data_IF_461441723823
#
_entry.id   IF_461441723823
#
_cell.length_a   1.000
_cell.length_b   1.000
_cell.length_c   1.000
_cell.angle_alpha   90.00
_cell.angle_beta   90.00
_cell.angle_gamma   90.00
#
_symmetry.space_group_name_H-M   'P 1'
#
loop_
_entity.id
_entity.type
_entity.pdbx_description
1 polymer ?
#
# COMPACT_ATOMS: atom_id res chain seq x y z
N UNK A 1 9.02 1.69 26.16
CA UNK A 1 7.46 1.76 26.24
C UNK A 1 6.73 0.56 25.46
N UNK A 2 5.90 0.02 25.76
CA UNK A 2 4.71 -0.13 24.60
C UNK A 2 4.14 0.76 24.32
N UNK A 3 3.94 1.13 22.81
CA UNK A 3 2.98 2.45 22.55
C UNK A 3 1.26 1.91 22.78
N UNK A 4 0.83 2.82 23.16
CA UNK A 4 -0.96 2.63 23.57
C UNK A 4 -1.85 1.79 22.48
N UNK A 5 -1.84 0.82 22.85
CA UNK A 5 -3.19 -0.18 22.07
C UNK A 5 -4.09 1.35 21.11
N UNK A 6 -4.20 1.02 19.96
CA UNK A 6 -5.02 1.74 19.38
C UNK A 6 -6.61 2.21 19.88
N UNK A 7 -7.08 2.76 20.52
CA UNK A 7 -8.33 2.47 20.61
C UNK A 7 -9.02 1.98 20.12
N UNK A 8 -10.38 1.40 20.75
CA UNK A 8 -11.06 0.20 19.89
C UNK A 8 -11.94 1.10 18.94
N UNK A 9 -11.78 2.28 18.77
CA UNK A 9 -12.75 3.62 17.67
C UNK A 9 -12.21 3.40 16.90
N UNK A 10 -10.99 2.70 16.36
CA UNK A 10 -10.47 3.58 15.23
C UNK A 10 -11.45 3.12 13.43
N UNK A 11 -12.66 1.92 13.85
CA UNK A 11 -13.80 1.35 13.09
C UNK A 11 -15.02 2.42 13.96
N UNK A 12 -14.70 2.87 15.34
CA UNK A 12 -15.83 3.71 15.80
C UNK A 12 -15.81 5.35 15.37
N UNK A 13 -14.52 5.98 14.54
CA UNK A 13 -14.99 7.33 13.93
C UNK A 13 -16.13 7.29 13.09
N UNK A 14 -17.30 7.79 13.21
CA UNK A 14 -18.46 8.12 12.65
C UNK A 14 -18.22 8.40 10.49
N UNK A 15 -16.55 9.02 10.12
CA UNK A 15 -16.61 9.40 9.12
C UNK A 15 -15.34 7.96 8.63
N UNK A 16 -15.93 7.84 7.34
CA UNK A 16 -15.17 6.74 6.54
C UNK A 16 -13.66 6.85 6.91
N UNK A 17 -12.71 6.15 6.89
CA UNK A 17 -11.19 6.84 6.92
C UNK A 17 -11.10 6.65 4.83
N UNK A 18 -10.37 7.69 4.94
CA UNK A 18 -9.48 7.77 3.64
C UNK A 18 -8.49 7.48 3.38
N UNK A 19 -8.50 6.27 3.15
CA UNK A 19 -7.39 5.49 2.38
C UNK A 19 -6.60 5.28 1.44
N UNK A 20 -4.95 5.52 1.97
CA UNK A 20 -3.94 5.46 1.20
C UNK A 20 -3.37 4.28 0.21
N UNK A 21 -3.67 3.81 -0.77
CA UNK A 21 -2.73 2.31 -0.97
C UNK A 21 -1.48 2.55 -2.13
N UNK A 22 -0.59 2.01 -1.47
CA UNK A 22 1.15 2.48 -1.99
C UNK A 22 1.12 0.97 -2.89
N UNK A 23 1.47 0.97 -4.03
CA UNK A 23 2.21 -0.01 -5.32
C UNK A 23 3.20 0.15 -5.76
N UNK A 24 4.16 -0.11 -4.94
CA UNK A 24 6.00 0.35 -5.40
C UNK A 24 6.21 -0.80 -6.37
N UNK A 25 5.66 -1.77 -6.92
CA UNK A 25 6.03 -2.46 -7.94
C UNK A 25 4.82 -2.55 -9.12
N UNK A 26 5.39 -3.10 -9.80
CA UNK A 26 4.82 -2.92 -11.46
C UNK A 26 2.76 -3.68 -11.02
N UNK A 27 2.09 -2.74 -10.91
CA UNK A 27 0.80 -3.14 -10.32
C UNK A 27 0.31 -3.67 -11.36
N UNK A 28 0.36 -3.72 -12.84
CA UNK A 28 -0.11 -3.91 -14.21
C UNK A 28 0.49 -5.52 -14.14
N UNK A 29 1.18 -6.00 -13.32
CA UNK A 29 1.72 -7.30 -13.49
C UNK A 29 1.19 -8.13 -11.98
N UNK A 30 0.60 -7.09 -11.62
CA UNK A 30 0.15 -7.97 -10.21
C UNK A 30 -1.70 -7.81 -9.75
N UNK A 31 -2.43 -8.92 -10.98
CA UNK A 31 -3.97 -8.98 -10.53
C UNK A 31 -4.52 -8.65 -9.43
N UNK A 32 -3.91 -9.57 -7.97
CA UNK A 32 -4.19 -9.32 -7.15
C UNK A 32 -4.00 -7.68 -6.10
N UNK A 33 -3.19 -6.79 -6.71
CA UNK A 33 -2.83 -5.37 -6.10
C UNK A 33 -3.91 -4.66 -7.04
N UNK A 34 -4.65 -5.00 -8.13
CA UNK A 34 -5.49 -4.43 -9.04
C UNK A 34 -6.51 -4.65 -8.27
N UNK A 35 -6.96 -6.25 -7.73
CA UNK A 35 -8.41 -6.65 -7.39
C UNK A 35 -8.30 -5.68 -5.79
N UNK A 36 -7.82 -5.99 -4.69
CA UNK A 36 -7.82 -5.26 -3.68
C UNK A 36 -7.88 -3.43 -3.53
N UNK A 37 -7.01 -3.33 -4.81
CA UNK A 37 -7.53 -2.07 -5.10
C UNK A 37 -8.88 -1.47 -5.46
N UNK A 38 -9.52 -2.60 -6.49
CA UNK A 38 -10.85 -2.23 -6.76
C UNK A 38 -11.89 -2.54 -5.57
N UNK A 39 -11.61 -3.66 -5.08
CA UNK A 39 -12.16 -4.03 -4.02
C UNK A 39 -12.63 -3.20 -2.92
N UNK A 40 -11.26 -2.01 -2.66
CA UNK A 40 -11.10 -0.88 -1.69
C UNK A 40 -12.46 0.24 -1.92
N UNK A 41 -12.34 0.26 -3.17
CA UNK A 41 -12.92 1.37 -3.89
C UNK A 41 -14.80 0.82 -3.85
N UNK A 42 -14.60 -0.14 -4.18
CA UNK A 42 -15.97 -0.92 -4.18
C UNK A 42 -16.98 -1.01 -2.57
N UNK A 43 -15.98 -1.27 -1.45
CA UNK A 43 -15.92 -0.71 -0.36
C UNK A 43 -16.60 0.32 0.10
N UNK A 44 -15.94 1.18 -0.41
CA UNK A 44 -16.32 3.08 -0.37
C UNK A 44 -17.15 2.99 -0.93
N UNK A 45 -17.70 2.96 -2.32
CA UNK A 45 -18.62 3.02 -3.06
C UNK A 45 -20.22 2.65 -1.85
N UNK A 46 -19.72 1.48 -1.27
CA UNK A 46 -21.23 0.82 -0.75
C UNK A 46 -21.44 1.98 0.43
N UNK A 47 -20.60 1.98 1.52
CA UNK A 47 -20.32 2.95 2.35
C UNK A 47 -21.07 4.44 2.16
N UNK A 48 -20.94 5.07 1.10
CA UNK A 48 -21.72 6.23 0.55
C UNK A 48 -22.65 6.47 0.64
N UNK A 49 -23.70 4.87 0.44
CA UNK A 49 -25.44 4.84 -0.25
C UNK A 49 -25.76 4.93 1.14
N UNK A 50 -25.39 4.74 2.36
CA UNK A 50 -25.93 4.27 3.54
C UNK A 50 -27.07 5.47 4.04
N UNK A 51 -26.91 7.05 3.70
CA UNK A 51 -27.87 8.02 3.79
C UNK A 51 -27.60 9.04 5.32
N UNK A 52 -26.41 8.09 6.04
CA UNK A 52 -26.30 8.68 7.30
C UNK A 52 -25.55 9.89 7.59
N UNK A 53 -25.49 10.76 6.26
CA UNK A 53 -24.44 12.01 6.34
C UNK A 53 -22.95 12.42 6.49
N UNK A 54 -22.64 10.82 6.16
CA UNK A 54 -20.94 11.16 6.60
C UNK A 54 -20.38 11.47 5.61
N UNK A 55 -19.37 11.94 5.80
CA UNK A 55 -18.16 12.18 5.04
C UNK A 55 -17.53 11.14 3.63
N UNK A 56 -17.58 10.98 2.36
CA UNK A 56 -17.63 9.99 1.56
C UNK A 56 -16.04 9.49 1.78
N UNK A 57 -15.97 8.20 2.07
CA UNK A 57 -14.60 7.71 2.37
C UNK A 57 -13.58 7.83 0.88
N UNK A 58 -12.42 8.14 0.59
CA UNK A 58 -11.88 8.35 -0.29
C UNK A 58 -11.02 7.55 -0.98
N UNK A 59 -10.33 6.89 -1.99
CA UNK A 59 -9.40 5.87 -1.81
C UNK A 59 -8.37 7.09 -3.26
N UNK A 60 -6.87 6.83 -2.45
CA UNK A 60 -5.75 7.29 -3.47
C UNK A 60 -4.96 6.07 -3.52
N UNK A 61 -4.63 5.54 -4.58
CA UNK A 61 -4.00 4.29 -5.30
C UNK A 61 -2.56 5.50 -5.61
N UNK A 62 -0.98 5.38 -5.07
CA UNK A 62 0.37 5.81 -5.36
C UNK A 62 0.82 4.41 -6.04
N UNK A 63 1.04 4.60 -6.84
CA UNK A 63 1.83 3.59 -8.01
C UNK A 63 2.54 4.14 -8.77
N UNK A 64 3.53 3.21 -9.06
CA UNK A 64 4.93 3.87 -10.17
C UNK A 64 4.54 3.43 -11.31
N UNK A 65 4.95 4.70 -12.62
CA UNK A 65 3.92 4.94 -13.52
C UNK A 65 4.96 3.63 -14.30
N UNK A 66 4.40 2.72 -14.98
CA UNK A 66 4.31 1.67 -15.91
C UNK A 66 5.42 2.69 -17.25
N UNK A 67 6.24 1.50 -17.75
CA UNK A 67 7.16 2.35 -18.44
C UNK A 67 6.98 2.24 -19.62
N UNK A 68 5.43 1.55 -20.22
CA UNK A 68 4.31 2.39 -21.38
C UNK A 68 3.16 2.79 -20.11
N UNK A 69 2.69 4.15 -20.53
CA UNK A 69 1.23 4.35 -20.01
C UNK A 69 0.17 3.97 -20.72
N UNK A 70 0.00 3.06 -21.50
CA UNK A 70 -0.81 2.13 -21.79
C UNK A 70 -0.55 0.38 -20.92
N UNK A 71 -0.08 0.42 -19.99
CA UNK A 71 0.26 -0.45 -18.99
C UNK A 71 -0.66 -0.65 -17.67
N UNK A 72 -1.24 0.91 -17.27
CA UNK A 72 -1.92 0.87 -16.61
C UNK A 72 -2.94 0.22 -16.64
N UNK A 73 -3.34 -0.72 -15.62
CA UNK A 73 -4.67 -1.51 -15.73
C UNK A 73 -5.99 -0.59 -16.31
N UNK A 74 -6.81 -1.25 -17.72
CA UNK A 74 -7.78 -0.69 -18.00
C UNK A 74 -8.94 0.00 -16.85
N UNK A 75 -9.13 -1.14 -16.08
CA UNK A 75 -9.96 -1.21 -14.98
C UNK A 75 -9.65 -0.52 -14.15
N UNK A 76 -8.31 -0.04 -13.29
CA UNK A 76 -7.92 1.06 -12.50
C UNK A 76 -7.98 2.52 -12.83
N UNK A 77 -7.80 2.57 -14.27
CA UNK A 77 -8.10 3.65 -14.99
C UNK A 77 -9.71 4.01 -15.56
N UNK A 78 -10.45 3.13 -15.77
CA UNK A 78 -11.94 3.22 -15.91
C UNK A 78 -12.26 3.51 -14.37
N UNK A 79 -11.68 3.05 -12.91
CA UNK A 79 -12.33 3.31 -11.98
C UNK A 79 -11.98 4.62 -11.59
N UNK A 80 -10.81 5.03 -12.11
CA UNK A 80 -10.28 6.92 -11.62
C UNK A 80 -10.84 7.41 -13.02
N UNK A 81 -11.57 7.53 -13.81
CA UNK A 81 -12.05 7.89 -15.11
C UNK A 81 -13.43 8.01 -14.37
N UNK A 82 -13.91 7.23 -14.01
CA UNK A 82 -15.87 7.55 -13.59
C UNK A 82 -15.34 8.64 -12.31
N UNK A 83 -14.20 9.03 -11.92
CA UNK A 83 -14.34 9.67 -10.75
C UNK A 83 -13.73 10.91 -10.98
N UNK A 84 -12.57 11.13 -12.00
CA UNK A 84 -12.03 12.41 -12.73
C UNK A 84 -13.01 12.96 -13.54
N UNK A 85 -14.38 12.60 -14.13
CA UNK A 85 -14.98 13.58 -14.89
C UNK A 85 -15.60 14.43 -14.86
N UNK A 86 -15.01 15.45 -14.18
CA UNK A 86 -14.74 16.83 -13.32
C UNK A 86 -14.53 18.08 -13.67
N UNK A 87 -13.14 18.20 -14.67
CA UNK A 87 -12.17 18.89 -14.42
C UNK A 87 -12.44 19.27 -16.07
N UNK A 88 -13.11 18.63 -17.39
CA UNK A 88 -13.31 19.42 -18.33
C UNK A 88 -14.86 20.17 -18.34
N UNK A 89 -14.67 20.86 -17.71
CA UNK A 89 -16.41 22.11 -18.12
C UNK A 89 -16.18 22.43 -19.13
N UNK A 90 -16.90 22.28 -20.25
CA UNK A 90 -17.52 22.81 -21.39
C UNK A 90 -18.82 22.23 -21.70
N UNK A 91 -19.62 21.85 -20.98
CA UNK A 91 -20.98 21.57 -21.06
C UNK A 91 -21.85 20.69 -19.84
N UNK A 92 -22.62 21.58 -19.34
CA UNK A 92 -23.24 21.38 -18.42
C UNK A 92 -24.47 20.82 -18.94
N UNK A 93 -24.93 19.44 -18.41
CA UNK A 93 -26.33 18.74 -18.34
C UNK A 93 -26.33 18.36 -17.07
N UNK A 94 -26.97 18.92 -16.30
CA UNK A 94 -27.53 18.55 -14.91
C UNK A 94 -28.95 17.62 -14.99
N UNK A 95 -28.69 16.36 -14.99
CA UNK A 95 -29.31 15.56 -14.47
C UNK A 95 -28.80 13.70 -13.77
N UNK A 96 -28.43 13.28 -13.24
CA UNK A 96 -27.58 12.42 -12.74
C UNK A 96 -27.40 12.44 -11.29
N UNK A 97 -27.97 11.99 -10.07
CA UNK A 97 -27.56 12.12 -8.69
C UNK A 97 -26.81 10.88 -8.93
N UNK A 98 -25.72 11.97 -8.17
CA UNK A 98 -24.34 11.38 -7.54
C UNK A 98 -24.06 10.23 -6.45
N UNK A 99 -23.53 9.17 -7.20
CA UNK A 99 -23.60 7.96 -6.11
C UNK A 99 -22.17 7.17 -6.78
N UNK A 100 -21.47 7.13 -5.87
CA UNK A 100 -19.85 6.68 -5.51
C UNK A 100 -18.74 6.88 -4.93
N UNK A 101 -17.70 6.48 -4.78
CA UNK A 101 -16.21 7.37 -3.85
C UNK A 101 -15.25 7.54 -4.56
N UNK A 102 -14.10 8.83 -4.57
CA UNK A 102 -13.46 9.23 -5.14
C UNK A 102 -12.22 7.96 -5.20
N UNK A 103 -11.79 7.49 -6.72
CA UNK A 103 -10.04 7.56 -6.56
C UNK A 103 -9.29 8.56 -6.83
N UNK A 104 -8.11 9.05 -6.25
CA UNK A 104 -7.24 9.22 -6.95
C UNK A 104 -6.14 8.51 -7.47
N UNK A 105 -5.64 8.79 -9.02
CA UNK A 105 -4.54 7.54 -9.18
C UNK A 105 -2.83 8.76 -9.31
N UNK A 106 -2.31 8.69 -8.36
CA UNK A 106 -0.64 9.35 -8.22
C UNK A 106 0.02 8.37 -8.96
N UNK A 107 0.77 8.67 -10.29
CA UNK A 107 1.80 7.53 -10.81
C UNK A 107 3.03 8.40 -10.83
N UNK A 108 4.18 7.85 -9.55
CA UNK A 108 5.30 8.22 -9.65
C UNK A 108 6.12 8.09 -10.88
N UNK A 109 6.96 8.72 -11.38
CA UNK A 109 7.84 8.78 -12.09
C UNK A 109 9.04 7.58 -12.10
N UNK A 110 8.85 6.49 -13.52
CA UNK A 110 9.70 5.66 -13.24
C UNK A 110 11.16 5.96 -12.68
N UNK A 111 11.35 4.49 -11.12
CA UNK A 111 12.53 4.86 -10.92
C UNK A 111 13.55 4.33 -11.74
N UNK A 112 14.38 5.07 -12.67
CA UNK A 112 15.38 5.04 -13.30
C UNK A 112 16.89 5.02 -12.60
N UNK A 113 17.70 4.01 -13.37
CA UNK A 113 19.20 3.70 -12.86
C UNK A 113 19.38 2.75 -12.03
N UNK A 114 20.67 2.78 -11.43
CA UNK A 114 20.74 1.58 -10.46
C UNK A 114 19.88 1.66 -8.72
N UNK A 115 19.76 0.07 -8.11
CA UNK A 115 19.02 0.06 -7.48
C UNK A 115 19.17 0.35 -5.96
N UNK A 116 20.16 1.03 -6.02
CA UNK A 116 19.92 2.02 -4.56
C UNK A 116 19.87 3.44 -5.19
N UNK A 117 20.07 4.24 -6.39
CA UNK A 117 19.15 5.29 -7.01
C UNK A 117 17.73 5.02 -6.94
N UNK A 118 17.41 3.99 -7.27
CA UNK A 118 15.82 3.70 -7.41
C UNK A 118 15.31 4.02 -5.89
N UNK A 119 16.31 3.04 -4.88
CA UNK A 119 15.59 3.12 -3.66
C UNK A 119 15.44 4.60 -3.37
N UNK A 120 16.02 5.62 -3.35
CA UNK A 120 16.33 6.62 -2.74
C UNK A 120 15.14 7.81 -3.32
N UNK A 121 15.19 7.80 -4.57
CA UNK A 121 14.30 8.29 -5.87
C UNK A 121 12.62 7.50 -5.37
N UNK A 122 12.82 6.48 -5.04
CA UNK A 122 11.24 6.03 -4.43
C UNK A 122 10.63 6.69 -2.96
N UNK A 123 11.81 6.89 -1.75
CA UNK A 123 11.19 7.52 -0.22
C UNK A 123 11.49 8.50 -0.69
N UNK A 124 11.74 9.34 -1.83
CA UNK A 124 11.82 11.08 -1.91
C UNK A 124 10.70 11.14 -2.91
N UNK A 125 10.49 10.40 -3.87
CA UNK A 125 8.75 10.46 -4.31
C UNK A 125 7.39 10.28 -3.12
N UNK A 126 7.72 9.47 -2.23
CA UNK A 126 6.73 8.98 -1.55
C UNK A 126 6.52 10.00 -0.52
N UNK A 127 7.83 10.42 0.03
CA UNK A 127 7.71 12.13 0.68
C UNK A 127 7.10 12.93 0.58
N UNK A 128 7.26 13.33 -1.06
CA UNK A 128 6.52 14.46 -1.65
C UNK A 128 5.01 14.42 -1.55
N UNK A 129 4.84 13.32 -1.64
CA UNK A 129 3.32 12.72 -1.95
C UNK A 129 2.64 12.81 -0.05
N UNK A 130 3.47 12.70 0.67
CA UNK A 130 3.13 12.48 2.30
C UNK A 130 2.61 13.70 2.87
N UNK A 131 4.11 14.72 2.49
CA UNK A 131 4.01 15.90 2.80
C UNK A 131 3.62 17.05 2.56
N UNK A 132 3.41 17.11 0.78
CA UNK A 132 2.71 17.67 -0.31
C UNK A 132 1.65 17.20 -1.26
N UNK A 133 0.44 16.52 -0.86
CA UNK A 133 -0.39 15.96 -1.17
C UNK A 133 -1.00 17.10 -2.51
N UNK A 134 -1.40 16.61 -3.74
CA UNK A 134 -2.13 17.82 -4.56
C UNK A 134 -3.05 18.10 -3.93
N UNK A 135 -3.82 19.28 -4.45
CA UNK A 135 -4.74 19.84 -3.36
C UNK A 135 -6.20 18.69 -3.63
N UNK A 136 -6.36 18.03 -4.71
CA UNK A 136 -7.51 17.76 -4.81
C UNK A 136 -7.12 16.57 -4.15
N UNK A 137 -6.46 15.73 -3.07
CA UNK A 137 -5.81 14.56 -2.56
C UNK A 137 -6.12 14.52 -1.09
N UNK A 138 -6.99 14.40 -0.44
CA UNK A 138 -7.07 14.55 0.66
C UNK A 138 -6.50 13.15 1.41
N UNK A 139 -6.03 14.24 2.71
CA UNK A 139 -4.89 13.57 3.84
C UNK A 139 -5.57 12.58 4.22
N UNK A 140 -4.60 11.07 4.12
CA UNK A 140 -4.93 9.54 4.60
C UNK A 140 -5.24 9.88 5.83
N UNK A 141 -6.04 8.92 6.42
CA UNK A 141 -6.54 8.39 7.56
C UNK A 141 -5.64 6.83 8.19
N UNK A 142 -5.52 6.01 6.69
CA UNK A 142 -5.01 4.87 7.28
C UNK A 142 -3.96 4.69 6.10
N UNK A 143 -2.74 3.72 5.87
CA UNK A 143 -2.35 3.55 4.64
C UNK A 143 -2.19 1.71 4.64
N UNK A 144 -1.97 1.74 3.35
CA UNK A 144 -2.43 -0.10 2.79
C UNK A 144 -1.11 -0.14 1.99
N UNK A 145 0.24 -1.04 2.31
CA UNK A 145 1.31 -1.19 1.43
C UNK A 145 0.95 -2.25 0.89
N UNK A 146 0.49 -2.34 -0.39
CA UNK A 146 0.25 -3.80 -1.01
C UNK A 146 1.95 -4.09 -1.74
N UNK A 147 2.93 -4.90 -1.10
CA UNK A 147 4.19 -4.86 -0.90
C UNK A 147 4.14 -6.32 -2.79
N UNK A 148 5.84 -6.91 -3.28
CA UNK A 148 6.59 -5.90 -3.68
C UNK A 148 7.18 -5.03 -3.88
N UNK A 149 8.23 -4.31 -3.87
CA UNK A 149 8.90 -3.77 -2.89
C UNK A 149 8.61 -2.90 -1.69
N UNK A 150 8.56 -3.36 -0.37
CA UNK A 150 8.14 -2.87 0.59
C UNK A 150 8.87 -1.73 1.47
N UNK A 151 10.47 -2.32 1.44
CA UNK A 151 11.13 -1.02 2.19
C UNK A 151 11.11 -0.01 1.89
N UNK A 152 11.10 0.90 0.40
CA UNK A 152 10.66 2.17 0.75
C UNK A 152 9.76 2.56 0.98
N UNK A 153 8.77 2.14 0.42
CA UNK A 153 7.44 2.56 1.35
C UNK A 153 7.26 2.37 3.12
N UNK A 154 7.82 1.23 3.48
CA UNK A 154 7.85 1.76 5.11
C UNK A 154 9.13 2.62 5.45
N UNK A 155 9.89 2.65 5.20
CA UNK A 155 10.59 3.77 5.30
C UNK A 155 10.71 5.37 5.20
N UNK A 156 9.57 5.75 3.71
CA UNK A 156 8.83 6.80 3.88
C UNK A 156 8.10 6.86 5.06
N UNK A 157 6.74 6.12 5.10
CA UNK A 157 5.94 6.00 5.96
C UNK A 157 6.91 6.20 7.58
N UNK A 158 7.87 5.69 7.96
CA UNK A 158 8.54 5.60 9.59
C UNK A 158 9.00 6.86 9.42
N UNK A 159 9.62 7.73 8.52
CA UNK A 159 10.44 8.77 8.62
C UNK A 159 9.26 10.02 8.66
N UNK A 160 8.26 9.47 7.84
CA UNK A 160 7.31 11.43 7.22
C UNK A 160 6.02 11.48 7.38
N UNK A 161 5.95 10.02 7.97
CA UNK A 161 4.30 9.62 8.39
C UNK A 161 4.23 8.46 9.71
N UNK A 162 5.16 9.02 10.59
CA UNK A 162 4.96 7.98 12.10
C UNK A 162 3.28 7.80 12.65
N UNK A 163 2.67 8.69 12.50
CA UNK A 163 1.36 8.86 13.11
C UNK A 163 0.19 7.95 12.54
N UNK A 164 0.62 8.05 11.00
CA UNK A 164 -0.44 7.25 9.99
C UNK A 164 -0.66 5.46 10.31
N UNK A 165 -1.33 4.94 10.65
CA UNK A 165 -1.45 2.81 10.34
C UNK A 165 -1.65 3.18 9.55
N UNK A 166 -0.15 2.34 9.79
CA UNK A 166 0.14 0.81 8.35
C UNK A 166 -0.71 0.03 8.39
N UNK A 167 -1.27 -0.24 7.29
CA UNK A 167 -1.58 -1.73 7.13
C UNK A 167 -0.30 -2.45 5.94
N UNK A 168 0.32 -4.11 6.20
CA UNK A 168 1.30 -4.37 5.37
C UNK A 168 0.62 -5.48 4.66
N UNK A 169 0.43 -5.74 3.27
CA UNK A 169 -0.16 -6.84 2.81
C UNK A 169 0.90 -7.59 2.13
N UNK A 170 1.56 -8.67 3.05
CA UNK A 170 2.38 -9.41 2.81
C UNK A 170 2.18 -10.77 1.70
N UNK A 171 2.46 -10.64 0.48
CA UNK A 171 2.55 -11.51 -0.64
C UNK A 171 3.66 -12.14 -0.79
N UNK A 172 4.76 -11.78 -0.79
CA UNK A 172 6.30 -12.37 -0.45
C UNK A 172 7.01 -10.82 0.39
N UNK A 173 8.53 -11.69 0.63
CA UNK A 173 9.11 -10.72 1.33
C UNK A 173 10.01 -9.77 -0.26
N UNK A 174 10.48 -8.49 0.48
CA UNK A 174 11.10 -7.72 -0.89
C UNK A 174 12.63 -7.88 -0.74
N UNK A 175 13.65 -8.58 0.08
CA UNK A 175 14.01 -8.90 0.25
C UNK A 175 14.52 -10.23 -0.40
N UNK A 176 13.71 -11.19 -0.40
CA UNK A 176 14.51 -12.69 -1.42
C UNK A 176 13.97 -12.24 -2.57
N UNK A 177 12.94 -10.98 -3.29
CA UNK A 177 13.05 -11.24 -4.75
C UNK A 177 14.48 -9.91 -4.98
N UNK A 178 15.03 -9.26 -3.92
CA UNK A 178 16.47 -8.58 -4.29
C UNK A 178 17.29 -9.88 -4.42
N UNK A 179 17.39 -10.67 -3.70
CA UNK A 179 18.33 -11.61 -3.11
C UNK A 179 18.58 -12.42 -4.54
N UNK A 180 17.58 -12.57 -5.34
CA UNK A 180 17.60 -13.43 -6.87
C UNK A 180 18.32 -12.01 -7.98
N UNK A 181 18.45 -10.90 -7.52
CA UNK A 181 19.55 -9.90 -8.48
C UNK A 181 20.28 -9.94 -7.97
N UNK A 182 20.80 -9.89 -6.60
CA UNK A 182 22.03 -9.30 -6.25
C UNK A 182 22.85 -10.39 -5.83
N UNK A 183 22.45 -11.50 -6.13
CA UNK A 183 23.21 -12.70 -6.01
C UNK A 183 22.85 -13.73 -6.88
N UNK A 184 22.92 -13.14 -8.63
CA UNK A 184 22.90 -13.80 -9.48
C UNK A 184 23.53 -14.78 -9.98
N UNK A 185 23.73 -15.70 -10.60
CA UNK A 185 24.92 -16.46 -10.64
C UNK A 185 26.06 -16.05 -11.75
N UNK A 186 25.50 -15.47 -12.45
CA UNK A 186 26.12 -14.30 -13.27
C UNK A 186 27.16 -13.43 -13.08
N UNK A 187 26.59 -12.98 -11.72
CA UNK A 187 27.43 -11.88 -11.13
C UNK A 187 28.88 -12.25 -10.11
N UNK A 188 29.94 -11.13 -11.07
CA UNK A 188 31.39 -11.68 -10.31
C UNK A 188 31.06 -12.10 -8.48
N UNK A 189 32.34 -12.48 -8.11
CA UNK A 189 32.25 -12.66 -6.68
C UNK A 189 32.06 -11.28 -6.25
N UNK A 190 32.92 -10.23 -6.23
CA UNK A 190 32.85 -9.20 -5.48
C UNK A 190 31.59 -8.76 -5.84
N UNK A 191 30.92 -8.75 -6.67
CA UNK A 191 29.77 -8.15 -6.91
C UNK A 191 28.65 -8.71 -5.57
N UNK A 192 28.89 -10.31 -6.15
CA UNK A 192 27.67 -11.07 -5.00
C UNK A 192 28.12 -10.08 -3.35
N UNK A 193 29.60 -10.61 -3.11
CA UNK A 193 29.61 -10.19 -1.78
C UNK A 193 29.34 -8.47 -1.37
N UNK A 194 29.53 -7.29 -2.28
CA UNK A 194 28.74 -6.73 -2.15
C UNK A 194 26.86 -6.51 -1.95
N UNK A 195 26.88 -7.13 -3.21
CA UNK A 195 25.02 -7.64 -2.81
C UNK A 195 24.89 -8.58 -1.90
N UNK A 196 25.40 -9.24 -1.34
CA UNK A 196 25.12 -10.21 -0.02
C UNK A 196 25.10 -8.61 1.33
N UNK A 197 25.82 -7.86 1.26
CA UNK A 197 25.59 -6.72 2.22
C UNK A 197 24.33 -6.26 2.20
N UNK A 198 24.51 -5.02 0.82
CA UNK A 198 23.17 -4.77 0.54
C UNK A 198 21.57 -5.43 1.06
N UNK A 199 21.77 -7.00 0.76
CA UNK A 199 20.60 -7.52 0.78
C UNK A 199 20.46 -8.05 2.68
N UNK A 200 21.41 -8.14 3.38
CA UNK A 200 21.47 -8.14 4.95
C UNK A 200 21.02 -6.63 5.08
N UNK A 201 21.30 -5.67 4.25
CA UNK A 201 20.64 -3.70 4.90
C UNK A 201 19.11 -4.19 4.64
N UNK A 202 18.52 -4.30 3.16
CA UNK A 202 17.38 -4.50 2.55
C UNK A 202 16.63 -5.17 3.71
N UNK A 203 17.21 -6.58 4.37
CA UNK A 203 16.25 -7.67 5.10
C UNK A 203 16.28 -7.06 6.83
N UNK A 204 17.34 -6.37 6.57
CA UNK A 204 16.63 -5.79 8.32
C UNK A 204 15.98 -4.40 8.56
N UNK A 205 16.00 -3.60 7.11
CA UNK A 205 15.24 -2.38 7.33
C UNK A 205 13.74 -3.13 7.05
N UNK A 206 13.51 -4.06 6.15
CA UNK A 206 11.68 -4.79 5.64
C UNK A 206 11.33 -5.01 6.74
N UNK A 207 12.11 -6.15 7.63
CA UNK A 207 11.73 -6.78 8.52
C UNK A 207 11.22 -5.52 9.89
N UNK A 208 12.60 -5.04 10.11
CA UNK A 208 12.30 -4.13 11.67
C UNK A 208 11.06 -3.33 11.63
N UNK A 209 11.19 -2.43 9.97
CA UNK A 209 10.35 -1.24 10.24
C UNK A 209 8.37 -2.09 9.65
N UNK A 210 8.54 -3.04 8.91
CA UNK A 210 7.70 -4.29 8.74
C UNK A 210 7.05 -4.20 10.21
N UNK A 211 7.76 -4.22 11.40
CA UNK A 211 7.23 -4.77 12.48
C UNK A 211 6.41 -3.62 13.68
N UNK A 212 6.85 -2.58 12.67
CA UNK A 212 6.08 -1.49 13.01
C UNK A 212 4.45 -1.14 12.56
N UNK A 213 4.50 -2.43 11.69
CA UNK A 213 3.07 -1.80 10.93
C UNK A 213 1.68 -2.15 12.65
N UNK A 214 0.36 -1.86 11.99
CA UNK A 214 -0.50 -1.74 13.02
C UNK A 214 -1.17 -2.97 12.52
N UNK A 215 -1.50 -3.48 11.19
CA UNK A 215 -1.97 -4.45 10.90
C UNK A 215 -1.11 -5.40 9.59
N UNK A 216 -1.39 -6.68 9.75
CA UNK A 216 -0.66 -7.46 8.47
C UNK A 216 -1.56 -8.29 7.93
N UNK A 217 -1.65 -8.24 6.86
CA UNK A 217 -2.60 -9.12 5.97
C UNK A 217 -1.57 -9.92 5.35
N UNK A 218 -1.89 -11.24 5.17
CA UNK A 218 -0.99 -12.53 5.03
C UNK A 218 -1.54 -13.59 3.68
N UNK A 219 -0.73 -13.50 1.97
CA UNK A 219 -1.61 -14.53 1.54
C UNK A 219 -1.73 -15.81 1.78
N UNK A 220 -0.94 -16.39 3.21
CA UNK A 220 -1.43 -18.03 3.53
C UNK A 220 -0.87 -17.88 5.05
N UNK A 221 -1.36 -18.34 5.45
CA UNK A 221 -0.95 -18.65 6.98
C UNK A 221 0.07 -19.14 7.18
N UNK A 222 1.02 -20.14 6.51
CA UNK A 222 2.35 -20.82 6.41
C UNK A 222 3.20 -19.20 6.38
N UNK A 223 2.88 -18.10 5.73
CA UNK A 223 3.41 -16.42 5.80
C UNK A 223 3.48 -16.36 6.77
N UNK A 224 2.45 -15.84 7.29
CA UNK A 224 1.80 -15.60 8.90
C UNK A 224 2.54 -16.28 9.98
N UNK A 225 2.55 -17.51 9.97
CA UNK A 225 3.41 -18.17 10.98
C UNK A 225 5.34 -17.56 11.04
N UNK A 226 5.43 -17.93 9.77
CA UNK A 226 6.91 -16.99 9.14
C UNK A 226 6.96 -15.58 9.96
N UNK A 227 5.85 -14.48 9.65
CA UNK A 227 6.34 -13.01 10.03
C UNK A 227 6.28 -13.28 11.83
N UNK A 228 5.82 -14.18 12.24
CA UNK A 228 5.53 -13.77 13.72
C UNK A 228 6.38 -14.85 14.07
N UNK A 229 7.56 -15.48 13.75
CA UNK A 229 8.41 -16.46 14.17
C UNK A 229 9.29 -15.49 13.73
N UNK A 230 9.51 -14.52 12.95
CA UNK A 230 10.39 -13.57 12.84
C UNK A 230 10.54 -12.37 14.24
N UNK A 231 8.91 -11.99 14.55
CA UNK A 231 8.74 -11.26 15.31
C UNK A 231 8.60 -9.83 14.25
N UNK A 232 7.82 -9.83 13.15
CA UNK A 232 7.62 -8.99 12.65
C UNK A 232 6.10 -8.80 12.70
N UNK A 233 5.01 -10.02 12.59
CA UNK A 233 3.58 -9.84 13.33
C UNK A 233 3.50 -10.20 14.59
N UNK A 234 2.54 -9.81 15.21
CA UNK A 234 2.15 -10.23 16.38
C UNK A 234 1.14 -11.79 16.29
N UNK A 235 1.36 -12.88 17.34
CA UNK A 235 0.96 -13.86 17.35
C UNK A 235 -0.51 -13.63 17.38
N UNK A 236 -1.41 -14.55 16.16
CA UNK A 236 -2.51 -14.31 16.53
C UNK A 236 -3.42 -14.71 17.87
N UNK A 237 -4.54 -14.47 18.19
CA UNK A 237 -5.39 -14.71 19.24
C UNK A 237 -5.45 -16.09 19.49
N UNK A 238 -5.36 -16.77 20.49
CA UNK A 238 -5.56 -18.21 20.82
C UNK A 238 -6.92 -18.57 20.14
N UNK A 239 -7.20 -19.91 19.34
CA UNK A 239 -8.26 -19.96 18.81
C UNK A 239 -9.57 -19.99 20.16
N UNK A 240 -10.89 -19.67 19.76
CA UNK A 240 -11.75 -19.65 21.01
C UNK A 240 -11.77 -21.42 21.23
N UNK A 241 -12.16 -21.57 22.57
CA UNK A 241 -12.50 -22.76 23.17
C UNK A 241 -13.53 -23.78 22.62
N UNK A 242 -12.58 -24.55 21.71
CA UNK A 242 -13.89 -25.34 20.61
C UNK A 242 -15.19 -25.94 21.91
N UNK A 243 -16.51 -25.79 21.57
CA UNK A 243 -17.40 -25.93 22.21
C UNK A 243 -17.84 -27.22 21.24
N UNK A 244 -16.83 -28.83 22.10
CA UNK A 244 -17.61 -30.09 21.49
C UNK A 244 -19.21 -30.18 21.61
N UNK A 245 -19.50 -30.13 20.45
CA UNK A 245 -20.90 -30.84 21.34
C UNK A 245 -20.84 -31.76 21.95
N UNK A 246 -22.08 -31.71 22.68
CA UNK A 246 -22.35 -32.69 23.81
C UNK A 246 -23.12 -33.72 23.41
#
# INVERSE_FOLDING_TARGET
EPRPALPPTFFASPTMPNLLIIAMGDISRSPRMVAHTLSAISSAGVASNDGDGRSRPSVTLVAHAPQDAKDVPPALVAAAQRTIDRQHSSSVSDQGECDEGDLYLVLLPAAEGVLPLRFVRQVLALRSHLTAPPAAVPAPSAVLIQCPPAAPSLLALYLFAPSIPVIVDWHNYGFTLLALRLLAPSLSAPLRLLGSLVLYLATFIELALGATASYHLTVSRALGDDLVARRVAPAPPAPPPTLLPD
#
